data_IF_155168633794
#
_entry.id   IF_155168633794
#
_cell.length_a   1.000
_cell.length_b   1.000
_cell.length_c   1.000
_cell.angle_alpha   90.00
_cell.angle_beta   90.00
_cell.angle_gamma   90.00
#
_symmetry.space_group_name_H-M   'P 1'
#
loop_
_entity.id
_entity.type
_entity.pdbx_description
1 polymer ?
#
# COMPACT_ATOMS: atom_id res chain seq x y z
N UNK A 1 -17.90 2.85 -8.00
CA UNK A 1 -16.40 3.28 -7.58
C UNK A 1 -16.49 3.50 -6.11
N UNK A 2 -16.46 2.09 -5.03
CA UNK A 2 -15.85 2.87 -3.97
C UNK A 2 -13.84 2.64 -3.53
N UNK A 3 -13.47 3.96 -4.36
CA UNK A 3 -12.35 4.09 -4.11
C UNK A 3 -12.32 4.41 -2.52
N UNK A 4 -12.72 3.42 -1.13
CA UNK A 4 -12.29 4.54 -0.20
C UNK A 4 -10.91 5.11 -0.06
N UNK A 5 -9.98 5.96 -1.00
CA UNK A 5 -8.76 6.73 -1.08
C UNK A 5 -8.67 7.27 0.55
N UNK A 6 -8.36 6.55 1.36
CA UNK A 6 -7.79 6.83 2.66
C UNK A 6 -6.75 8.25 1.84
N UNK A 7 -6.94 9.45 1.70
CA UNK A 7 -6.23 10.75 2.11
C UNK A 7 -4.76 10.23 2.14
N UNK A 8 -3.95 9.77 1.51
CA UNK A 8 -2.27 9.33 2.10
C UNK A 8 -1.87 10.89 1.87
N UNK A 9 -1.65 11.55 3.38
CA UNK A 9 -1.20 13.00 2.98
C UNK A 9 0.64 12.67 3.06
N UNK A 10 1.10 12.97 1.73
CA UNK A 10 2.48 12.73 1.53
C UNK A 10 3.72 13.69 2.23
N UNK A 11 4.00 13.31 2.59
CA UNK A 11 5.23 14.32 3.85
C UNK A 11 6.73 14.38 3.07
N UNK A 12 6.95 15.16 2.68
CA UNK A 12 7.91 15.40 1.94
C UNK A 12 9.26 16.53 3.22
N UNK A 13 10.36 15.81 3.03
CA UNK A 13 11.15 16.81 3.75
C UNK A 13 11.99 17.25 2.29
N UNK A 14 12.71 18.30 2.49
CA UNK A 14 13.64 19.75 1.37
C UNK A 14 14.77 18.80 1.69
N UNK A 15 15.40 18.35 0.07
CA UNK A 15 16.80 18.02 0.54
C UNK A 15 16.59 16.03 0.97
N UNK A 16 15.73 15.32 1.34
CA UNK A 16 15.66 13.77 1.51
C UNK A 16 14.81 13.42 0.44
N UNK A 17 15.58 12.28 -0.15
CA UNK A 17 15.10 11.21 -0.82
C UNK A 17 13.23 10.76 -0.53
N UNK A 18 12.19 10.74 -1.12
CA UNK A 18 11.12 10.88 -0.89
C UNK A 18 10.59 9.40 -1.46
N UNK A 19 10.24 8.23 -0.88
CA UNK A 19 9.90 7.13 -1.08
C UNK A 19 8.47 7.24 -0.57
N UNK A 20 7.52 6.81 -1.53
CA UNK A 20 6.26 6.16 -1.36
C UNK A 20 5.24 5.11 -2.09
N UNK A 21 5.08 3.91 -1.27
CA UNK A 21 5.23 2.41 -1.94
C UNK A 21 3.20 2.66 -1.77
N UNK A 22 2.99 2.99 -3.12
CA UNK A 22 1.20 2.35 -3.04
C UNK A 22 0.80 1.06 -3.80
N UNK A 23 0.05 0.63 -3.11
CA UNK A 23 -0.94 -0.92 -3.58
C UNK A 23 -2.23 -0.88 -3.94
N UNK A 24 -2.35 -0.96 -5.02
CA UNK A 24 -3.59 -0.56 -5.89
C UNK A 24 -4.95 -2.14 -5.28
N UNK A 25 -5.69 -2.22 -4.36
CA UNK A 25 -6.78 -2.94 -3.81
C UNK A 25 -7.43 -3.02 -5.35
N UNK A 26 -8.18 -3.88 -5.76
CA UNK A 26 -9.55 -4.05 -6.46
C UNK A 26 -10.36 -5.04 -5.49
N UNK A 27 -11.89 -4.31 -6.41
CA UNK A 27 -13.00 -4.93 -5.60
C UNK A 27 -12.90 -6.66 -5.15
N UNK A 28 -12.28 -7.30 -5.50
CA UNK A 28 -12.78 -9.01 -5.07
C UNK A 28 -12.14 -8.80 -4.23
N UNK A 29 -12.51 -9.24 -2.93
CA UNK A 29 -11.83 -10.11 -1.98
C UNK A 29 -11.55 -12.05 -1.95
N UNK A 30 -10.34 -12.29 -1.92
CA UNK A 30 -9.50 -13.27 -1.95
C UNK A 30 -9.78 -13.89 -0.21
N UNK A 31 -10.54 -15.64 -0.79
CA UNK A 31 -10.15 -16.19 0.79
C UNK A 31 -9.23 -16.94 0.66
N UNK A 32 -8.32 -17.13 1.56
CA UNK A 32 -7.14 -18.11 1.41
C UNK A 32 -7.81 -19.53 2.94
N UNK A 33 -7.75 -20.43 2.46
CA UNK A 33 -7.63 -21.25 3.78
C UNK A 33 -6.72 -21.54 5.07
N UNK A 34 -6.65 -21.01 5.98
CA UNK A 34 -5.90 -20.84 7.33
C UNK A 34 -5.63 -22.73 7.59
N UNK A 35 -4.25 -22.94 7.92
CA UNK A 35 -3.92 -24.93 8.17
C UNK A 35 -3.26 -24.42 9.51
N UNK A 36 -3.06 -23.37 10.08
CA UNK A 36 -2.40 -23.39 11.17
C UNK A 36 -1.81 -21.97 11.73
N UNK A 37 -1.49 -21.57 13.11
CA UNK A 37 -1.43 -20.39 13.36
C UNK A 37 -0.41 -20.52 14.67
N UNK A 38 0.93 -19.76 14.35
CA UNK A 38 1.51 -19.74 16.19
C UNK A 38 1.52 -19.49 16.90
N UNK A 39 1.15 -19.88 17.86
CA UNK A 39 1.03 -18.89 19.59
C UNK A 39 2.01 -18.46 20.12
N UNK A 40 2.66 -17.30 19.00
CA UNK A 40 4.14 -16.86 18.88
C UNK A 40 3.78 -14.97 18.52
N UNK A 41 4.61 -14.38 18.97
CA UNK A 41 4.99 -13.07 18.49
C UNK A 41 6.55 -12.61 18.11
N UNK A 42 6.17 -12.29 16.53
CA UNK A 42 4.74 -12.50 16.33
C UNK A 42 4.73 -13.45 15.84
N UNK A 43 3.06 -13.42 15.29
CA UNK A 43 2.59 -14.19 15.07
C UNK A 43 2.76 -14.81 13.63
N UNK A 44 2.64 -16.25 13.23
CA UNK A 44 2.54 -16.66 11.62
C UNK A 44 1.70 -17.43 11.28
N UNK A 45 0.82 -17.45 10.03
CA UNK A 45 -0.41 -17.88 9.75
C UNK A 45 0.06 -19.14 8.30
N UNK A 46 -0.07 -20.72 8.69
CA UNK A 46 0.18 -21.12 7.49
C UNK A 46 -0.94 -21.28 6.76
N UNK A 47 -0.76 -21.06 5.15
CA UNK A 47 -1.69 -20.69 4.00
C UNK A 47 -0.97 -21.89 2.98
N UNK A 48 -1.34 -22.46 2.26
CA UNK A 48 -0.55 -22.75 1.34
C UNK A 48 -1.55 -21.78 0.11
N UNK A 49 -0.18 -21.76 -0.71
CA UNK A 49 -0.30 -20.82 -1.83
C UNK A 49 -1.24 -19.82 -1.66
N UNK A 50 -0.72 -18.95 -0.43
CA UNK A 50 -1.80 -17.71 -0.09
C UNK A 50 -1.62 -16.88 -1.45
N UNK A 51 -0.62 -16.62 -1.82
CA UNK A 51 -0.87 -15.62 -3.07
C UNK A 51 -0.91 -14.19 -2.95
N UNK A 52 -0.70 -13.58 -1.67
CA UNK A 52 -0.78 -12.18 -1.23
C UNK A 52 0.76 -11.77 -1.52
N UNK A 53 0.98 -10.68 -1.89
CA UNK A 53 2.07 -9.67 -2.57
C UNK A 53 2.57 -9.47 -0.77
N UNK A 54 3.58 -8.99 -1.42
CA UNK A 54 4.62 -8.29 -0.05
C UNK A 54 4.03 -7.16 0.74
N UNK A 55 4.17 -7.27 1.60
CA UNK A 55 3.39 -5.80 2.61
C UNK A 55 2.16 -5.79 1.66
N UNK A 56 1.56 -6.81 1.21
CA UNK A 56 -0.39 -6.28 1.21
C UNK A 56 -0.72 -6.42 2.47
N UNK A 57 -2.11 -6.29 2.63
CA UNK A 57 -3.38 -6.52 3.94
C UNK A 57 -3.87 -7.68 3.93
N UNK A 58 -3.89 -8.21 4.97
CA UNK A 58 -4.82 -9.30 5.26
C UNK A 58 -5.69 -9.23 6.37
N UNK A 59 -6.97 -9.60 6.36
CA UNK A 59 -7.96 -9.62 7.49
C UNK A 59 -7.97 -11.07 8.06
N UNK A 60 -8.40 -11.31 8.88
CA UNK A 60 -8.16 -13.00 9.71
C UNK A 60 -9.79 -13.07 10.28
N UNK A 61 -9.93 -14.35 9.53
CA UNK A 61 -12.12 -14.49 9.35
C UNK A 61 -11.83 -16.40 10.06
N UNK A 62 -13.12 -16.16 10.72
CA UNK A 62 -13.66 -17.69 11.21
C UNK A 62 -12.75 -18.69 11.45
N UNK A 63 -11.42 -18.57 11.94
CA UNK A 63 -10.57 -18.77 13.04
C UNK A 63 -11.47 -19.56 14.24
N UNK A 64 -11.75 -21.10 14.56
CA UNK A 64 -11.60 -21.71 15.61
C UNK A 64 -10.87 -22.17 17.19
N UNK A 65 -10.78 -21.74 18.00
CA UNK A 65 -9.68 -21.98 19.20
C UNK A 65 -9.12 -20.35 19.37
N UNK A 66 -8.17 -19.96 19.04
CA UNK A 66 -7.35 -18.43 18.93
C UNK A 66 -8.23 -17.92 17.94
N UNK A 67 -9.68 -17.63 18.99
CA UNK A 67 -10.81 -16.74 18.17
C UNK A 67 -10.35 -15.12 18.18
N UNK A 68 -9.41 -14.54 18.86
CA UNK A 68 -8.89 -13.31 19.15
C UNK A 68 -7.88 -12.74 18.08
N UNK A 69 -7.50 -13.66 17.31
CA UNK A 69 -7.37 -13.08 15.89
C UNK A 69 -7.90 -13.01 14.95
N UNK A 70 -9.40 -12.90 15.13
CA UNK A 70 -10.11 -12.83 14.08
C UNK A 70 -10.58 -10.95 14.03
N UNK A 71 -10.71 -10.57 12.88
CA UNK A 71 -11.61 -9.91 12.66
C UNK A 71 -12.88 -9.00 13.46
N UNK A 72 -12.40 -7.82 14.00
CA UNK A 72 -13.97 -7.17 14.85
C UNK A 72 -15.29 -7.04 14.00
N UNK A 73 -15.07 -7.20 12.96
CA UNK A 73 -16.17 -6.46 11.98
C UNK A 73 -16.12 -7.63 11.26
N UNK A 74 -17.87 -7.66 10.56
CA UNK A 74 -17.88 -8.21 9.62
C UNK A 74 -18.48 -8.15 8.28
N UNK A 75 -18.58 -7.66 7.84
CA UNK A 75 -17.32 -7.61 6.76
C UNK A 75 -16.49 -6.97 7.30
N UNK A 76 -14.80 -7.51 7.38
CA UNK A 76 -14.06 -6.50 7.78
C UNK A 76 -13.85 -5.37 7.79
N UNK A 77 -13.10 -4.38 8.06
CA UNK A 77 -12.82 -2.89 7.96
C UNK A 77 -11.61 -2.95 7.75
N UNK A 78 -11.04 -1.66 6.89
CA UNK A 78 -10.10 -1.11 7.13
C UNK A 78 -8.87 -1.44 8.26
N UNK A 79 -9.27 -0.94 9.80
CA UNK A 79 -8.46 -1.44 10.62
C UNK A 79 -8.25 -2.61 11.29
N UNK A 80 -9.67 -3.83 10.61
CA UNK A 80 -8.95 -5.22 10.64
C UNK A 80 -8.10 -5.75 10.37
N UNK A 81 -7.32 -4.91 8.93
CA UNK A 81 -6.28 -5.47 8.01
C UNK A 81 -5.20 -5.11 9.02
N UNK A 82 -4.38 -6.28 8.75
CA UNK A 82 -2.87 -6.23 9.47
C UNK A 82 -1.81 -6.49 8.17
N UNK A 83 -1.21 -5.66 8.08
CA UNK A 83 -0.04 -5.42 7.05
C UNK A 83 0.80 -7.19 6.92
N UNK A 84 1.23 -7.67 5.80
CA UNK A 84 1.91 -8.99 6.14
C UNK A 84 3.21 -8.89 5.53
N UNK A 85 4.29 -9.47 6.31
CA UNK A 85 5.20 -9.91 5.78
C UNK A 85 4.93 -11.58 5.07
N UNK A 86 5.28 -11.99 3.71
CA UNK A 86 5.18 -12.65 3.20
C UNK A 86 6.63 -13.81 3.96
N UNK A 87 6.69 -14.56 4.40
CA UNK A 87 7.30 -15.94 4.91
C UNK A 87 8.27 -16.68 3.96
N UNK A 88 6.69 -17.48 2.67
CA UNK A 88 7.35 -18.16 2.31
C UNK A 88 5.80 -18.46 1.04
N UNK A 89 5.17 -19.36 -0.11
CA UNK A 89 4.35 -19.31 -0.83
C UNK A 89 3.25 -19.65 0.46
N UNK A 90 3.93 -20.34 1.08
CA UNK A 90 2.88 -20.93 2.31
C UNK A 90 2.60 -20.17 4.10
N UNK A 91 3.36 -19.41 3.87
CA UNK A 91 3.33 -18.59 5.14
C UNK A 91 3.30 -17.16 5.16
N UNK A 92 2.75 -16.59 5.83
CA UNK A 92 2.50 -15.12 6.36
C UNK A 92 2.84 -15.13 7.45
N UNK A 93 3.78 -13.74 8.24
CA UNK A 93 3.58 -13.02 9.42
C UNK A 93 2.93 -11.47 9.65
N UNK A 94 2.31 -11.71 10.44
CA UNK A 94 1.47 -10.40 11.34
C UNK A 94 2.74 -9.87 12.45
N UNK A 95 3.31 -8.73 12.01
CA UNK A 95 4.46 -8.28 12.91
C UNK A 95 3.92 -7.09 13.95
N UNK A 96 2.75 -7.01 13.82
CA UNK A 96 1.77 -6.44 14.51
C UNK A 96 1.30 -7.01 15.52
N UNK A 97 0.75 -7.86 15.59
CA UNK A 97 0.01 -9.16 16.43
C UNK A 97 1.17 -9.88 17.18
N UNK A 98 0.79 -9.64 18.68
CA UNK A 98 1.69 -10.82 19.72
C UNK A 98 0.16 -11.30 20.11
N UNK A 99 0.17 -13.12 19.62
CA UNK A 99 -0.67 -13.92 20.17
C UNK A 99 0.08 -14.72 21.39
N UNK A 100 1.16 -14.58 21.76
CA UNK A 100 1.69 -15.19 22.56
C UNK A 100 0.71 -15.86 23.95
N UNK A 101 -0.11 -14.92 23.96
CA UNK A 101 -1.17 -14.93 25.29
C UNK A 101 -2.86 -15.45 24.65
N UNK A 102 -2.92 -15.63 23.76
CA UNK A 102 -3.79 -15.98 22.81
C UNK A 102 -4.10 -17.87 22.98
N UNK A 103 -5.22 -17.91 22.95
CA UNK A 103 -6.16 -19.27 22.89
C UNK A 103 -5.06 -19.93 22.09
N UNK A 104 -4.88 -21.53 22.00
CA UNK A 104 -4.33 -22.22 20.83
C UNK A 104 -5.46 -22.38 19.99
N UNK A 105 -4.84 -22.33 18.27
CA UNK A 105 -5.57 -22.46 17.18
C UNK A 105 -6.04 -23.88 17.12
N UNK A 106 -7.44 -23.96 17.19
CA UNK A 106 -8.02 -25.60 16.89
C UNK A 106 -8.22 -26.14 15.13
N UNK A 107 -8.81 -25.00 14.78
CA UNK A 107 -9.24 -25.16 12.78
C UNK A 107 -9.69 -23.81 12.26
N UNK A 108 -9.98 -24.82 10.84
CA UNK A 108 -10.55 -22.99 10.46
C UNK A 108 -9.91 -22.22 10.37
N UNK A 109 -10.77 -21.02 9.26
CA UNK A 109 -10.26 -20.00 9.11
C UNK A 109 -9.82 -19.23 8.15
N UNK A 110 -9.92 -18.17 7.86
CA UNK A 110 -9.52 -17.56 6.30
C UNK A 110 -8.42 -16.67 6.38
N UNK A 111 -7.65 -16.06 6.09
CA UNK A 111 -7.20 -15.35 5.48
C UNK A 111 -7.96 -14.33 4.62
N UNK A 112 -8.29 -13.06 4.41
CA UNK A 112 -9.18 -12.41 3.87
C UNK A 112 -8.13 -11.64 2.98
N UNK A 113 -8.59 -10.74 1.49
CA UNK A 113 -7.62 -9.84 1.40
C UNK A 113 -8.32 -9.55 -0.02
N UNK A 114 -8.07 -8.04 -0.47
CA UNK A 114 -8.81 -7.05 -1.21
C UNK A 114 -7.56 -7.78 -2.88
N UNK A 115 -7.92 -8.41 -3.69
CA UNK A 115 -7.29 -8.99 -5.07
C UNK A 115 -6.35 -7.58 -5.43
N UNK A 116 -5.10 -7.71 -5.85
CA UNK A 116 -4.35 -6.80 -6.56
C UNK A 116 -4.70 -6.75 -8.03
N UNK A 117 -4.28 -5.48 -8.18
CA UNK A 117 -4.97 -4.94 -9.57
C UNK A 117 -3.84 -5.10 -10.86
N UNK A 118 -4.18 -5.79 -11.69
CA UNK A 118 -2.86 -6.39 -12.68
C UNK A 118 -2.46 -5.22 -12.84
N UNK A 119 -1.34 -4.71 -12.80
CA UNK A 119 -0.62 -3.37 -13.55
C UNK A 119 -0.02 -3.51 -14.90
N UNK A 120 0.01 -4.85 -15.29
CA UNK A 120 0.83 -4.85 -16.59
C UNK A 120 -0.05 -3.67 -17.63
N UNK A 121 0.84 -3.43 -18.72
CA UNK A 121 0.20 -2.41 -19.71
C UNK A 121 0.09 -0.78 -18.97
N UNK A 122 0.07 -0.78 -17.63
CA UNK A 122 -0.58 0.50 -17.35
C UNK A 122 1.00 1.18 -17.48
N UNK A 123 1.06 3.00 -17.63
CA UNK A 123 1.69 4.28 -17.53
C UNK A 123 0.93 4.33 -16.25
N UNK A 124 1.98 5.45 -15.52
CA UNK A 124 1.32 6.23 -14.23
C UNK A 124 1.77 8.19 -14.79
N UNK A 125 0.96 8.67 -14.40
CA UNK A 125 1.21 10.28 -14.09
C UNK A 125 0.41 10.98 -12.00
N UNK A 126 1.58 11.88 -12.10
CA UNK A 126 1.26 12.34 -10.66
C UNK A 126 1.67 13.85 -10.71
N UNK A 127 0.81 14.91 -10.57
CA UNK A 127 0.91 16.47 -10.79
C UNK A 127 1.32 16.58 -8.96
N UNK A 128 1.55 17.69 -8.29
CA UNK A 128 1.61 18.38 -7.99
C UNK A 128 1.33 19.77 -7.71
N UNK A 129 0.54 20.23 -7.19
CA UNK A 129 -0.15 22.17 -7.39
C UNK A 129 -0.76 22.65 -6.28
N UNK A 130 -0.72 23.41 -6.38
CA UNK A 130 -1.24 24.60 -4.51
C UNK A 130 -2.43 24.56 -4.25
N UNK A 131 -3.17 23.99 -5.15
CA UNK A 131 -4.62 23.66 -4.89
C UNK A 131 -5.14 22.73 -6.25
N UNK A 132 -6.12 22.35 -5.31
CA UNK A 132 -7.50 21.45 -6.35
C UNK A 132 -7.64 22.18 -7.93
N UNK A 133 -8.05 23.15 -7.64
CA UNK A 133 -8.31 24.22 -8.74
C UNK A 133 -7.01 24.99 -9.68
N UNK A 134 -5.64 24.80 -8.92
CA UNK A 134 -4.44 25.15 -9.43
C UNK A 134 -4.50 25.16 -11.51
N UNK A 135 -3.48 25.67 -12.29
CA UNK A 135 -3.67 25.38 -13.41
C UNK A 135 -2.17 25.16 -13.05
N UNK A 136 -1.47 25.96 -12.67
CA UNK A 136 -0.02 25.47 -12.29
C UNK A 136 0.33 24.11 -11.99
N UNK A 137 1.15 23.46 -12.60
CA UNK A 137 1.67 22.45 -12.01
C UNK A 137 3.34 22.47 -11.52
N UNK A 138 3.26 22.76 -9.74
CA UNK A 138 4.55 22.29 -9.67
C UNK A 138 5.49 21.54 -9.53
N UNK A 139 4.67 20.14 -9.68
CA UNK A 139 5.45 18.80 -10.39
C UNK A 139 4.61 18.53 -11.15
N UNK A 140 5.74 17.34 -11.72
CA UNK A 140 4.71 15.77 -12.73
C UNK A 140 5.82 15.04 -13.06
N UNK A 141 4.92 13.65 -12.38
CA UNK A 141 5.80 12.43 -12.27
C UNK A 141 5.47 11.88 -12.93
N UNK A 142 5.93 10.82 -13.81
CA UNK A 142 5.49 9.87 -14.96
C UNK A 142 6.30 8.75 -14.83
N UNK A 143 5.83 7.38 -15.65
CA UNK A 143 6.72 6.42 -15.59
C UNK A 143 7.77 6.59 -16.54
N UNK A 144 7.48 7.24 -17.48
CA UNK A 144 8.96 7.89 -18.26
C UNK A 144 10.30 8.95 -18.17
N UNK A 145 9.97 9.37 -16.87
CA UNK A 145 10.42 10.46 -16.23
C UNK A 145 11.80 10.60 -16.48
N UNK A 146 12.51 11.07 -17.24
CA UNK A 146 14.18 11.02 -17.39
C UNK A 146 14.93 11.97 -16.84
N UNK A 147 14.28 12.72 -15.64
CA UNK A 147 14.77 14.01 -14.99
C UNK A 147 16.01 13.16 -14.52
N UNK A 148 15.84 12.05 -13.59
CA UNK A 148 16.63 10.95 -12.80
C UNK A 148 16.45 9.50 -12.89
N UNK A 149 17.71 9.07 -12.98
CA UNK A 149 17.50 7.37 -13.50
C UNK A 149 17.44 6.91 -12.25
N UNK A 150 15.98 6.18 -12.11
CA UNK A 150 15.75 5.18 -11.16
C UNK A 150 14.81 6.63 -10.34
N UNK A 151 13.61 7.53 -10.66
CA UNK A 151 13.18 8.17 -10.35
C UNK A 151 11.90 8.61 -10.68
N UNK A 152 10.84 9.00 -10.23
CA UNK A 152 9.82 9.12 -10.61
C UNK A 152 8.09 8.55 -10.45
N UNK A 153 7.39 7.79 -11.20
CA UNK A 153 6.55 6.79 -10.86
C UNK A 153 6.94 5.45 -11.43
N UNK A 154 7.17 4.41 -10.22
CA UNK A 154 7.96 3.07 -10.93
C UNK A 154 6.84 2.36 -10.83
N UNK A 155 6.49 1.53 -11.30
CA UNK A 155 5.13 0.30 -11.75
C UNK A 155 5.83 -1.14 -11.54
N UNK A 156 6.26 -1.69 -10.42
CA UNK A 156 5.93 -3.32 -10.46
C UNK A 156 4.97 -4.18 -10.20
N UNK A 157 4.45 -4.77 -11.45
CA UNK A 157 3.96 -5.81 -11.68
C UNK A 157 3.57 -6.92 -11.01
N UNK A 158 4.77 -7.42 -11.20
CA UNK A 158 5.42 -8.94 -10.27
C UNK A 158 5.10 -8.41 -8.87
N UNK A 159 5.57 -7.41 -7.99
CA UNK A 159 5.82 -6.95 -6.50
C UNK A 159 4.37 -6.55 -6.32
N UNK A 160 3.37 -5.81 -7.55
CA UNK A 160 1.77 -5.41 -7.32
C UNK A 160 2.42 -4.19 -6.64
N UNK A 161 3.66 -3.69 -6.81
CA UNK A 161 3.33 -1.87 -6.68
C UNK A 161 3.74 -0.79 -7.50
N UNK A 162 3.40 0.42 -6.75
CA UNK A 162 3.40 1.35 -7.60
C UNK A 162 4.29 2.31 -6.80
N UNK A 163 5.70 2.73 -6.94
CA UNK A 163 6.32 3.85 -6.02
C UNK A 163 6.78 4.64 -6.48
N UNK A 164 6.40 6.02 -6.21
CA UNK A 164 6.48 7.20 -6.25
C UNK A 164 8.02 7.60 -5.09
N UNK A 165 8.91 7.96 -6.23
CA UNK A 165 10.36 8.17 -5.91
C UNK A 165 10.93 9.48 -6.25
N UNK A 166 11.23 10.90 -5.48
CA UNK A 166 11.48 12.17 -5.78
C UNK A 166 12.96 12.14 -4.67
N UNK A 167 13.78 12.32 -6.03
CA UNK A 167 15.60 12.27 -4.86
C UNK A 167 15.48 13.53 -4.04
N UNK A 168 16.37 14.28 -3.55
CA UNK A 168 16.72 14.89 -2.40
C UNK A 168 16.85 16.07 -3.22
N UNK A 169 17.81 16.04 -4.31
CA UNK A 169 18.13 17.40 -5.10
C UNK A 169 16.80 17.99 -6.22
N UNK A 170 15.26 17.13 -6.17
CA UNK A 170 14.66 17.83 -6.40
C UNK A 170 13.20 18.10 -4.91
N UNK A 171 13.37 17.77 -4.23
CA UNK A 171 12.67 17.88 -2.96
C UNK A 171 13.33 19.25 -2.03
N UNK A 172 14.75 19.48 -2.08
CA UNK A 172 15.57 20.74 -1.54
C UNK A 172 14.62 21.71 -2.36
N UNK A 173 14.26 21.79 -4.04
CA UNK A 173 13.94 22.92 -4.53
C UNK A 173 12.49 23.43 -4.02
N UNK A 174 11.75 22.52 -3.60
CA UNK A 174 10.19 22.88 -3.15
C UNK A 174 9.80 23.72 -2.51
N UNK A 175 9.72 25.11 -2.70
CA UNK A 175 9.10 25.91 -2.17
C UNK A 175 7.97 26.11 -1.25
N UNK A 176 7.25 25.44 -1.55
CA UNK A 176 5.97 25.31 -0.69
C UNK A 176 5.74 24.36 0.73
N UNK A 177 4.78 25.08 1.13
CA UNK A 177 4.67 24.07 2.72
C UNK A 177 3.30 23.29 2.41
N UNK A 178 2.43 23.53 1.54
CA UNK A 178 1.32 22.49 1.50
C UNK A 178 0.82 22.60 0.31
N UNK A 179 0.29 21.60 -0.27
CA UNK A 179 0.06 21.07 -1.62
C UNK A 179 -1.16 20.35 -1.62
N UNK A 180 -1.17 19.38 -2.99
CA UNK A 180 -2.22 19.01 -3.16
C UNK A 180 -2.15 17.93 -4.12
N UNK A 181 -1.79 16.64 -4.43
CA UNK A 181 -1.75 16.06 -5.44
C UNK A 181 -2.75 14.64 -5.94
N UNK A 182 -2.43 14.47 -7.12
CA UNK A 182 -3.10 13.22 -7.49
C UNK A 182 -2.37 12.19 -8.34
N UNK A 183 -1.97 11.01 -8.30
CA UNK A 183 -1.72 9.71 -9.08
C UNK A 183 -2.77 9.12 -9.64
N UNK A 184 -2.29 9.16 -10.87
CA UNK A 184 -3.10 8.21 -12.14
C UNK A 184 -2.81 7.40 -12.76
N UNK A 185 -3.17 5.93 -12.64
CA UNK A 185 -2.61 5.18 -13.90
C UNK A 185 -3.74 4.93 -15.12
N UNK A 186 -2.90 5.13 -16.19
CA UNK A 186 -3.34 5.16 -17.65
C UNK A 186 -3.08 3.87 -18.13
N UNK A 187 -4.31 2.91 -18.59
CA UNK A 187 -4.17 1.55 -19.42
C UNK A 187 -4.16 2.09 -20.37
N UNK A 188 -3.41 0.71 -21.21
CA UNK A 188 -3.15 0.51 -23.07
C UNK A 188 -4.53 1.10 -23.37
N UNK A 189 -5.78 0.60 -23.24
CA UNK A 189 -6.84 1.68 -23.32
C UNK A 189 -7.41 2.57 -23.52
N UNK A 190 -6.12 3.46 -23.00
CA UNK A 190 -6.10 5.22 -22.21
C UNK A 190 -7.28 5.21 -21.40
N UNK A 191 -7.92 4.24 -20.18
CA UNK A 191 -8.19 4.55 -19.29
C UNK A 191 -7.92 4.85 -18.35
N UNK A 192 -7.87 6.05 -17.24
CA UNK A 192 -7.57 6.87 -16.73
C UNK A 192 -8.05 6.43 -15.31
N UNK A 193 -7.68 5.90 -14.26
CA UNK A 193 -7.67 5.27 -13.00
C UNK A 193 -7.30 6.30 -11.75
N UNK A 194 -7.81 7.08 -10.76
CA UNK A 194 -7.02 7.55 -9.58
C UNK A 194 -6.67 6.18 -8.62
N UNK A 195 -5.65 6.40 -8.45
CA UNK A 195 -5.37 5.60 -7.40
C UNK A 195 -5.50 6.52 -6.41
N UNK A 196 -4.37 7.53 -5.89
CA UNK A 196 -4.58 7.97 -4.68
C UNK A 196 -4.26 9.47 -4.93
N UNK A 197 -4.66 9.66 -4.05
CA UNK A 197 -4.99 11.65 -3.92
C UNK A 197 -5.18 12.29 -2.42
N UNK A 198 -4.63 13.29 -2.69
CA UNK A 198 -4.53 13.98 -0.88
C UNK A 198 -3.66 15.32 -0.88
N UNK A 199 -3.17 15.63 0.26
CA UNK A 199 -2.38 16.77 0.75
C UNK A 199 -0.64 16.19 0.44
N UNK A 200 -0.31 17.02 0.43
CA UNK A 200 1.46 17.10 0.58
C UNK A 200 1.83 18.01 1.71
N UNK A 201 2.64 17.44 2.81
CA UNK A 201 3.04 18.60 3.39
C UNK A 201 4.73 18.44 2.91
N UNK A 202 5.47 19.61 2.98
CA UNK A 202 6.83 19.87 2.73
C UNK A 202 7.45 20.71 3.93
N UNK A 203 8.09 19.97 4.79
CA UNK A 203 9.07 20.47 6.17
C UNK A 203 10.16 20.69 5.59
N UNK A 204 11.17 21.71 6.46
CA UNK A 204 12.86 21.86 6.06
C UNK A 204 13.46 20.47 6.91
N UNK A 205 14.34 20.27 6.23
CA UNK A 205 15.50 19.45 6.92
C UNK A 205 16.01 19.75 8.15
N UNK A 206 16.28 19.53 9.32
CA UNK A 206 17.24 19.89 10.61
C UNK A 206 18.52 19.41 10.31
N UNK A 207 19.33 18.30 9.71
CA UNK A 207 20.60 18.03 9.40
C UNK A 207 20.49 18.71 8.06
N UNK A 208 21.92 20.01 8.82
CA UNK A 208 21.95 21.16 7.17
C UNK A 208 23.54 19.86 7.36
#
# INVERSE_FOLDING_TARGET
MSCENNIEQLNFIRGVTFLATVRWEGREVVYKPISGITQAAPVEISCTNHDVPAGWRVAVSAVKGMNQINALNIPPKDKDFHRVTVVSANAIALNDVNAANFSTYKSGGYIEYKAPVDLDGFTARMQIRSSINSVEIIDELTTEDLRLPSTGVVIDNSSKTITVKIASSVTENYAFYNAVYSLELVSSDGIVSRVIYGDVVCSNDVTR
#
